data_IF_287675033363
#
_entry.id   IF_287675033363
#
_cell.length_a   1.000
_cell.length_b   1.000
_cell.length_c   1.000
_cell.angle_alpha   90.00
_cell.angle_beta   90.00
_cell.angle_gamma   90.00
#
_symmetry.space_group_name_H-M   'P 1'
#
loop_
_entity.id
_entity.type
_entity.pdbx_description
1 polymer ?
#
# COMPACT_ATOMS: atom_id res chain seq x y z
N UNK A 1 12.84 35.96 3.01
CA UNK A 1 13.07 36.76 1.57
C UNK A 1 13.58 38.08 2.42
N UNK A 2 14.21 39.05 1.91
CA UNK A 2 14.03 40.48 2.22
C UNK A 2 12.86 41.16 1.83
N UNK A 3 13.12 42.57 2.21
CA UNK A 3 11.97 43.41 1.75
C UNK A 3 12.11 43.61 0.10
N UNK A 4 13.60 43.73 -0.07
CA UNK A 4 13.63 44.18 -2.09
C UNK A 4 13.28 43.25 -2.48
N UNK A 5 13.20 42.07 -2.00
CA UNK A 5 12.75 40.44 -2.90
C UNK A 5 11.71 40.94 -3.17
N UNK A 6 10.90 40.95 -2.13
CA UNK A 6 9.70 40.94 -2.25
C UNK A 6 9.08 42.37 -3.04
N UNK A 7 9.25 43.60 -3.17
CA UNK A 7 9.28 44.52 -4.20
C UNK A 7 8.89 43.76 -5.22
N UNK A 8 10.65 43.32 -5.88
CA UNK A 8 10.75 42.91 -7.14
C UNK A 8 9.95 41.63 -7.51
N UNK A 9 9.20 41.25 -6.72
CA UNK A 9 7.83 40.18 -6.88
C UNK A 9 6.93 40.82 -7.67
N UNK A 10 6.32 41.94 -6.28
CA UNK A 10 4.90 42.68 -6.32
C UNK A 10 5.04 43.67 -7.43
N UNK A 11 6.29 44.20 -8.01
CA UNK A 11 6.52 45.08 -9.29
C UNK A 11 6.50 44.53 -10.42
N UNK A 12 6.27 43.30 -10.80
CA UNK A 12 6.41 42.24 -11.69
C UNK A 12 5.25 41.19 -11.33
N UNK A 13 4.64 41.76 -10.68
CA UNK A 13 3.05 40.55 -10.45
C UNK A 13 2.55 40.33 -11.58
N UNK A 14 2.19 41.43 -12.15
CA UNK A 14 1.04 41.25 -13.97
C UNK A 14 1.95 40.48 -14.80
N UNK A 15 3.17 40.28 -14.83
CA UNK A 15 3.67 39.89 -15.88
C UNK A 15 4.37 38.29 -15.26
N UNK A 16 4.55 38.03 -14.26
CA UNK A 16 4.33 36.91 -13.26
C UNK A 16 3.00 35.95 -13.61
N UNK A 17 1.82 36.59 -13.23
CA UNK A 17 0.45 36.13 -13.36
C UNK A 17 0.37 35.58 -14.77
N UNK A 18 0.29 36.30 -15.83
CA UNK A 18 0.47 36.70 -17.44
C UNK A 18 1.37 34.99 -17.72
N UNK A 19 2.69 34.85 -17.04
CA UNK A 19 3.71 33.93 -17.69
C UNK A 19 3.90 32.79 -16.95
N UNK A 20 3.59 32.85 -15.71
CA UNK A 20 3.84 31.69 -14.51
C UNK A 20 2.55 30.76 -14.18
N UNK A 21 0.93 31.51 -14.44
CA UNK A 21 0.39 30.79 -13.98
C UNK A 21 -0.04 29.77 -15.12
N UNK A 22 0.79 28.89 -16.11
CA UNK A 22 0.17 27.86 -17.11
C UNK A 22 1.48 27.06 -16.24
N UNK A 23 2.71 27.30 -15.49
CA UNK A 23 3.29 26.90 -14.78
C UNK A 23 4.01 26.31 -13.32
N UNK A 24 2.71 27.31 -12.84
CA UNK A 24 3.21 26.83 -11.54
C UNK A 24 3.32 25.68 -10.67
N UNK A 25 2.85 24.86 -11.12
CA UNK A 25 2.99 23.34 -10.83
C UNK A 25 4.93 22.43 -10.71
N UNK A 26 5.31 22.69 -12.08
CA UNK A 26 7.05 22.74 -12.03
C UNK A 26 7.80 23.68 -10.69
N UNK A 27 7.21 24.91 -11.01
CA UNK A 27 8.00 25.77 -10.44
C UNK A 27 7.76 25.22 -8.67
N UNK A 28 7.07 25.14 -8.01
CA UNK A 28 6.32 24.62 -7.18
C UNK A 28 6.76 23.56 -6.58
N UNK A 29 6.63 22.31 -7.07
CA UNK A 29 7.96 21.06 -7.22
C UNK A 29 9.32 21.55 -6.68
N UNK A 30 10.22 22.47 -7.62
CA UNK A 30 11.14 22.64 -7.65
C UNK A 30 11.71 23.40 -6.12
N UNK A 31 10.36 24.50 -5.30
CA UNK A 31 10.80 25.04 -4.09
C UNK A 31 10.86 23.99 -3.33
N UNK A 32 9.72 23.04 -3.37
CA UNK A 32 9.59 22.04 -2.38
C UNK A 32 11.08 20.95 -2.27
N UNK A 33 11.11 20.40 -3.31
CA UNK A 33 12.84 20.18 -3.62
C UNK A 33 14.09 20.86 -2.74
N UNK A 34 13.93 22.16 -3.24
CA UNK A 34 14.99 22.74 -2.50
C UNK A 34 14.53 23.17 -0.58
N UNK A 35 13.54 23.19 -0.54
CA UNK A 35 13.11 22.93 0.84
C UNK A 35 12.57 24.34 1.19
N UNK A 36 12.17 24.68 0.21
CA UNK A 36 11.77 26.43 0.64
C UNK A 36 10.18 26.12 0.98
N UNK A 37 9.10 25.22 0.46
CA UNK A 37 7.68 25.19 0.65
C UNK A 37 8.24 23.46 0.90
N UNK A 38 6.76 23.49 2.08
CA UNK A 38 6.77 22.20 2.67
C UNK A 38 6.10 21.18 1.78
N UNK A 39 6.06 19.79 1.78
CA UNK A 39 5.00 19.07 0.98
C UNK A 39 3.58 19.27 1.05
N UNK A 40 2.91 19.21 2.44
CA UNK A 40 2.06 19.67 2.83
C UNK A 40 1.24 21.02 2.23
N UNK A 41 1.73 22.22 1.58
CA UNK A 41 1.51 23.28 0.78
C UNK A 41 0.92 22.60 -0.84
N UNK A 42 1.48 21.46 -0.86
CA UNK A 42 1.54 20.87 -2.15
C UNK A 42 -0.22 20.79 -2.40
N UNK A 43 -0.53 19.59 -1.40
CA UNK A 43 -1.89 19.28 -1.25
C UNK A 43 -2.93 20.23 -0.79
N UNK A 44 -2.55 21.59 -0.52
CA UNK A 44 -3.74 22.55 0.07
C UNK A 44 -4.00 23.41 -1.46
N UNK A 45 -2.64 23.21 -2.09
CA UNK A 45 -2.55 23.95 -3.53
C UNK A 45 -3.33 23.40 -4.67
N UNK A 46 -3.28 22.53 -4.84
CA UNK A 46 -4.48 21.18 -5.56
C UNK A 46 -5.98 21.44 -5.23
N UNK A 47 -6.09 21.65 -3.89
CA UNK A 47 -7.69 21.67 -3.89
C UNK A 47 -8.16 23.54 -4.18
N UNK A 48 -7.21 23.99 -4.63
CA UNK A 48 -8.06 25.28 -5.61
C UNK A 48 -8.19 25.25 -6.72
N UNK A 49 -9.54 25.24 -7.39
CA UNK A 49 -10.10 25.24 -8.68
C UNK A 49 -9.43 26.49 -9.38
N UNK A 50 -9.53 27.48 -8.87
CA UNK A 50 -9.09 28.81 -9.47
C UNK A 50 -7.72 28.99 -9.57
N UNK A 51 -7.19 28.95 -10.84
CA UNK A 51 -5.96 29.08 -11.72
C UNK A 51 -5.39 30.88 -10.69
N UNK A 52 -6.33 31.66 -11.13
CA UNK A 52 -6.09 32.76 -10.14
C UNK A 52 -5.68 32.88 -8.44
N UNK A 53 -6.89 32.14 -8.19
CA UNK A 53 -6.73 32.31 -6.52
C UNK A 53 -5.20 31.35 -6.13
N UNK A 54 -5.28 29.73 -7.18
CA UNK A 54 -3.47 29.21 -6.97
C UNK A 54 -2.52 29.97 -7.19
N UNK A 55 -2.18 31.22 -8.34
CA UNK A 55 -1.26 31.96 -8.31
C UNK A 55 -0.94 32.79 -6.79
N UNK A 56 -2.38 33.71 -6.63
CA UNK A 56 -2.30 34.70 -5.60
C UNK A 56 -2.11 33.53 -4.16
N UNK A 57 -2.36 32.56 -4.24
CA UNK A 57 -2.01 31.57 -2.95
C UNK A 57 -0.73 31.36 -2.85
N UNK A 58 -0.21 30.93 -4.23
CA UNK A 58 1.58 30.83 -4.13
C UNK A 58 2.26 31.85 -4.05
N UNK A 59 1.91 33.52 -4.84
CA UNK A 59 2.56 34.35 -4.53
C UNK A 59 2.47 34.93 -3.03
N UNK A 60 1.29 34.91 -2.25
CA UNK A 60 1.44 35.41 -1.01
C UNK A 60 1.99 34.40 0.18
N UNK A 61 2.03 32.98 -0.22
CA UNK A 61 3.11 32.14 0.54
C UNK A 61 4.72 31.92 0.04
N UNK A 62 4.96 32.55 -1.03
CA UNK A 62 6.40 32.83 -1.61
C UNK A 62 6.79 34.02 -0.34
N UNK A 63 5.90 35.12 -0.80
CA UNK A 63 6.05 36.58 0.24
C UNK A 63 6.16 36.66 1.38
N UNK A 64 5.19 35.67 2.06
CA UNK A 64 5.41 35.61 3.14
C UNK A 64 6.19 34.35 4.14
N UNK A 65 6.72 33.22 3.33
CA UNK A 65 7.56 32.01 3.86
C UNK A 65 8.54 32.14 4.27
N UNK A 66 9.15 34.17 4.75
CA UNK A 66 10.26 34.02 5.87
C UNK A 66 11.63 33.39 5.53
N UNK A 67 11.58 32.69 4.47
CA UNK A 67 13.31 31.98 3.72
C UNK A 67 13.64 32.36 3.60
N UNK A 68 15.32 32.72 3.48
CA UNK A 68 16.00 33.23 3.37
C UNK A 68 16.25 33.21 1.99
N UNK A 69 16.69 32.17 1.49
CA UNK A 69 16.73 31.65 0.01
C UNK A 69 15.64 31.70 -0.60
N UNK A 70 13.92 31.60 -0.36
CA UNK A 70 12.79 31.30 -0.96
C UNK A 70 13.04 32.68 -2.53
N UNK A 71 13.22 33.48 -2.63
CA UNK A 71 13.82 34.45 -4.01
C UNK A 71 14.93 33.96 -4.88
N UNK A 72 15.93 33.62 -4.04
CA UNK A 72 16.89 32.68 -5.32
C UNK A 72 16.30 31.38 -6.01
N UNK A 73 16.03 30.57 -4.76
CA UNK A 73 15.08 29.32 -5.97
C UNK A 73 14.26 29.66 -6.51
N UNK A 74 13.20 30.48 -6.59
CA UNK A 74 12.53 30.87 -7.27
C UNK A 74 12.85 31.55 -8.28
N UNK A 75 14.12 32.47 -8.44
CA UNK A 75 14.30 32.57 -9.96
C UNK A 75 15.12 31.77 -10.75
N UNK A 76 15.42 30.63 -9.78
CA UNK A 76 15.94 29.42 -10.24
C UNK A 76 15.05 28.41 -11.43
N UNK A 77 14.20 28.32 -10.31
CA UNK A 77 12.66 27.56 -10.85
C UNK A 77 12.32 28.30 -11.97
N UNK A 78 12.63 29.51 -12.40
CA UNK A 78 11.48 30.42 -13.11
C UNK A 78 12.95 30.24 -14.73
N UNK A 79 14.12 30.11 -14.46
CA UNK A 79 15.18 29.67 -15.07
C UNK A 79 14.85 28.77 -15.81
N UNK A 80 14.75 27.28 -15.00
CA UNK A 80 14.65 25.78 -15.30
C UNK A 80 13.61 25.74 -16.33
N UNK A 81 12.68 26.64 -15.91
CA UNK A 81 10.92 26.55 -16.41
C UNK A 81 11.04 27.24 -17.99
N UNK A 82 12.57 28.26 -18.27
CA UNK A 82 12.41 28.92 -19.34
C UNK A 82 12.59 30.32 -19.70
N UNK A 83 12.10 30.56 -18.59
CA UNK A 83 11.33 31.96 -17.91
C UNK A 83 12.76 33.18 -18.04
N UNK A 84 13.88 32.92 -19.08
CA UNK A 84 15.49 33.71 -18.36
C UNK A 84 14.63 35.19 -18.68
N UNK A 85 14.51 35.52 -19.69
CA UNK A 85 14.02 36.69 -19.87
C UNK A 85 12.81 37.48 -18.88
N UNK A 86 12.04 36.78 -18.77
CA UNK A 86 11.30 37.70 -16.94
C UNK A 86 12.42 37.83 -15.97
N UNK A 87 13.05 36.90 -15.55
CA UNK A 87 14.43 36.78 -14.12
C UNK A 87 15.63 37.82 -14.87
N UNK A 88 15.78 37.89 -15.86
CA UNK A 88 16.24 39.48 -16.27
C UNK A 88 15.58 40.57 -15.73
N UNK A 89 14.32 41.01 -16.40
CA UNK A 89 13.29 41.94 -16.17
C UNK A 89 13.00 41.98 -14.82
N UNK A 90 13.43 41.04 -13.95
CA UNK A 90 13.14 41.53 -12.09
C UNK A 90 14.37 41.71 -11.61
N UNK A 91 15.19 41.55 -12.73
CA UNK A 91 16.85 41.92 -11.95
C UNK A 91 17.08 42.97 -12.46
N UNK A 92 16.83 43.90 -13.43
CA UNK A 92 16.97 45.19 -13.80
C UNK A 92 16.66 46.16 -12.91
N UNK A 93 17.06 47.07 -12.76
CA UNK A 93 17.17 47.89 -11.62
C UNK A 93 16.52 49.39 -12.41
N UNK A 94 17.30 49.72 -13.33
CA UNK A 94 16.59 50.93 -14.45
C UNK A 94 16.25 50.31 -15.91
N UNK A 95 15.34 51.37 -16.74
CA UNK A 95 15.48 51.20 -18.19
C UNK A 95 16.66 52.12 -19.13
N UNK A 96 17.17 51.47 -19.63
CA UNK A 96 18.36 51.92 -20.56
C UNK A 96 18.02 52.38 -21.91
N UNK A 97 17.54 53.77 -22.31
CA UNK A 97 17.20 54.47 -23.35
C UNK A 97 18.18 54.69 -25.05
N UNK A 98 19.24 54.61 -24.70
CA UNK A 98 20.30 54.89 -25.82
C UNK A 98 20.80 53.66 -26.44
N UNK A 99 20.32 53.39 -27.54
CA UNK A 99 21.26 52.82 -28.87
C UNK A 99 20.88 53.60 -30.28
N UNK A 100 21.87 54.51 -30.72
CA UNK A 100 21.75 55.22 -31.67
C UNK A 100 23.37 54.67 -32.28
N UNK A 101 22.65 54.22 -34.10
CA UNK A 101 23.93 53.65 -34.79
C UNK A 101 24.13 54.88 -35.56
N UNK A 102 25.54 55.38 -35.12
CA UNK A 102 26.34 56.43 -36.05
C UNK A 102 27.06 55.89 -37.37
N UNK A 103 26.77 56.56 -39.03
CA UNK A 103 27.31 56.52 -40.32
C UNK A 103 28.10 57.39 -40.17
N UNK A 104 29.13 57.66 -40.27
CA UNK A 104 30.43 58.77 -40.72
C UNK A 104 30.20 59.00 -41.93
N UNK A 105 29.66 59.99 -42.84
CA UNK A 105 30.06 60.79 -44.15
C UNK A 105 31.16 60.76 -44.83
N UNK A 106 31.69 60.14 -45.70
CA UNK A 106 32.70 60.74 -46.16
C UNK A 106 32.69 61.86 -46.76
N UNK A 107 33.54 62.88 -46.41
CA UNK A 107 34.48 63.99 -47.90
C UNK A 107 35.20 63.59 -48.43
N UNK A 108 34.75 64.03 -49.82
CA UNK A 108 35.63 64.27 -50.97
C UNK A 108 35.69 65.75 -51.53
N UNK A 109 37.30 66.16 -51.19
CA UNK A 109 38.07 67.38 -51.53
C UNK A 109 38.61 66.88 -53.39
N UNK A 110 37.85 68.06 -54.05
CA UNK A 110 38.20 68.07 -55.71
C UNK A 110 39.13 69.36 -54.95
N UNK A 111 40.32 69.18 -56.33
CA UNK A 111 41.12 69.94 -56.87
C UNK A 111 42.07 70.03 -57.67
N UNK A 112 41.87 70.54 -59.01
CA UNK A 112 42.25 70.56 -60.38
C UNK A 112 43.49 71.43 -60.47
N UNK A 113 44.20 70.73 -61.30
CA UNK A 113 45.60 71.62 -62.04
C UNK A 113 45.97 70.77 -63.01
N UNK A 114 46.59 71.37 -64.30
CA UNK A 114 47.20 70.24 -65.06
C UNK A 114 48.37 70.77 -64.99
N UNK A 115 49.64 69.53 -66.02
CA UNK A 115 49.62 69.77 -66.93
C UNK A 115 49.51 68.44 -68.07
N UNK A 116 48.84 68.86 -69.24
CA UNK A 116 48.48 67.48 -70.39
C UNK A 116 49.66 66.93 -71.22
N UNK A 117 50.52 66.33 -70.58
CA UNK A 117 51.20 65.14 -71.01
C UNK A 117 51.53 64.00 -70.47
N UNK A 118 52.11 64.65 -68.89
CA UNK A 118 52.34 63.66 -67.86
C UNK A 118 51.32 62.71 -67.82
N UNK A 119 49.79 63.86 -67.23
CA UNK A 119 49.00 63.48 -66.99
C UNK A 119 47.92 61.74 -67.66
N UNK A 120 48.48 61.66 -69.22
CA UNK A 120 47.92 60.81 -69.88
C UNK A 120 49.02 59.61 -69.44
N UNK A 121 50.32 59.33 -68.74
CA UNK A 121 51.05 58.62 -68.11
C UNK A 121 50.46 58.22 -66.54
N UNK A 122 50.43 59.55 -66.31
CA UNK A 122 49.90 58.48 -64.95
C UNK A 122 48.46 58.22 -64.35
N UNK A 123 47.47 58.49 -66.06
CA UNK A 123 46.18 57.81 -65.76
C UNK A 123 46.43 56.88 -66.79
N UNK A 124 47.37 56.29 -66.55
CA UNK A 124 47.53 54.55 -67.55
C UNK A 124 48.21 53.79 -66.56
N UNK A 125 49.03 54.51 -65.50
CA UNK A 125 49.44 53.88 -64.72
C UNK A 125 48.64 53.43 -63.68
N UNK A 126 47.84 54.80 -63.53
CA UNK A 126 46.63 54.77 -62.44
C UNK A 126 45.83 53.76 -62.73
N UNK A 127 45.33 53.04 -63.97
CA UNK A 127 43.97 52.66 -64.33
C UNK A 127 45.04 51.05 -64.48
N UNK A 128 46.18 50.82 -64.91
CA UNK A 128 46.95 49.46 -64.47
C UNK A 128 47.22 49.25 -63.39
N UNK A 129 47.10 50.16 -61.87
CA UNK A 129 47.41 50.11 -60.44
C UNK A 129 45.98 49.36 -60.12
N UNK A 130 44.63 50.30 -60.88
CA UNK A 130 43.76 49.65 -60.29
C UNK A 130 43.27 48.34 -60.62
N UNK A 131 43.64 47.69 -62.54
CA UNK A 131 43.61 46.46 -62.86
C UNK A 131 44.08 45.79 -61.47
N UNK A 132 45.49 45.67 -61.86
CA UNK A 132 46.08 45.03 -60.76
C UNK A 132 45.22 45.11 -59.42
N UNK A 133 44.98 46.10 -58.21
CA UNK A 133 44.40 46.25 -57.18
C UNK A 133 43.17 44.96 -57.27
N UNK A 134 42.04 45.73 -58.45
CA UNK A 134 41.04 44.64 -58.78
C UNK A 134 41.30 43.33 -58.98
N UNK A 135 42.28 42.64 -59.76
CA UNK A 135 42.42 41.35 -60.27
C UNK A 135 42.86 40.84 -58.32
N UNK A 136 43.83 41.37 -57.74
CA UNK A 136 43.85 40.90 -56.18
C UNK A 136 42.84 40.92 -55.56
N UNK A 137 42.13 41.78 -55.51
CA UNK A 137 40.83 41.85 -54.90
C UNK A 137 40.05 40.98 -54.94
N UNK A 138 40.11 40.35 -56.53
CA UNK A 138 39.03 39.24 -57.06
C UNK A 138 39.76 38.06 -56.76
N UNK A 139 41.06 37.51 -56.45
CA UNK A 139 41.78 36.70 -56.11
C UNK A 139 41.41 36.26 -54.33
N UNK A 140 41.44 37.14 -53.92
CA UNK A 140 40.80 37.66 -52.44
C UNK A 140 39.36 36.88 -52.34
N UNK A 141 38.66 37.40 -53.11
CA UNK A 141 37.12 37.18 -53.07
C UNK A 141 36.63 35.53 -53.03
N UNK A 142 37.77 35.19 -54.17
CA UNK A 142 37.76 33.60 -54.51
C UNK A 142 37.94 32.61 -53.64
N UNK A 143 39.09 33.20 -53.17
CA UNK A 143 40.03 32.38 -51.51
C UNK A 143 38.82 32.25 -50.56
N UNK A 144 38.30 33.80 -49.99
CA UNK A 144 37.18 33.71 -49.29
C UNK A 144 35.45 32.65 -49.59
N UNK A 145 35.18 33.09 -50.68
CA UNK A 145 34.46 32.31 -51.13
C UNK A 145 34.40 30.37 -51.26
N UNK A 146 35.81 30.21 -51.55
CA UNK A 146 36.10 28.57 -51.33
C UNK A 146 36.09 28.36 -49.79
N UNK A 147 36.59 29.56 -48.61
CA UNK A 147 36.77 28.79 -47.45
C UNK A 147 35.39 28.88 -47.17
N UNK A 148 34.22 29.66 -47.41
CA UNK A 148 33.26 29.53 -47.17
C UNK A 148 31.99 28.53 -47.32
N UNK A 149 32.57 28.15 -48.71
CA UNK A 149 32.02 26.60 -48.97
C UNK A 149 32.45 25.66 -48.39
N UNK A 150 33.72 25.80 -47.68
CA UNK A 150 34.43 24.59 -46.83
C UNK A 150 33.29 24.76 -45.50
N UNK A 151 33.30 26.03 -45.34
CA UNK A 151 32.69 26.02 -43.90
C UNK A 151 31.25 25.83 -43.56
N UNK A 152 30.26 25.96 -45.26
CA UNK A 152 29.13 25.45 -45.15
C UNK A 152 29.50 23.97 -44.71
N UNK A 153 30.19 23.23 -45.91
CA UNK A 153 30.36 21.72 -45.80
C UNK A 153 30.61 21.26 -44.56
N UNK A 154 31.25 22.16 -44.00
CA UNK A 154 31.65 21.33 -42.34
C UNK A 154 30.42 21.65 -41.63
N UNK A 155 29.87 22.75 -41.38
CA UNK A 155 28.59 23.19 -40.79
C UNK A 155 27.47 22.23 -41.07
N UNK A 156 27.28 21.67 -42.00
CA UNK A 156 26.14 20.50 -42.51
C UNK A 156 26.37 19.13 -42.12
N UNK A 157 27.73 18.98 -42.11
CA UNK A 157 27.86 17.50 -41.52
C UNK A 157 27.86 17.74 -39.76
N UNK A 158 28.06 18.70 -39.29
CA UNK A 158 27.25 18.75 -38.26
C UNK A 158 25.76 18.70 -37.56
N UNK A 159 25.51 19.45 -38.11
CA UNK A 159 23.64 19.27 -38.50
C UNK A 159 23.43 18.48 -38.93
N UNK A 160 24.26 17.23 -39.48
CA UNK A 160 23.27 16.32 -39.55
C UNK A 160 23.93 14.77 -38.48
N UNK A 161 25.12 15.04 -38.14
CA UNK A 161 25.55 14.15 -36.79
C UNK A 161 24.82 15.02 -35.81
N UNK A 162 24.34 16.11 -35.52
CA UNK A 162 24.10 16.43 -34.31
C UNK A 162 22.21 15.96 -34.74
N UNK A 163 21.86 15.74 -35.74
CA UNK A 163 20.18 15.37 -36.10
C UNK A 163 20.10 13.72 -35.55
N UNK A 164 21.32 12.66 -36.02
CA UNK A 164 21.61 11.76 -35.51
C UNK A 164 21.21 11.33 -33.99
N UNK A 165 22.86 12.03 -33.75
CA UNK A 165 22.34 11.84 -31.79
C UNK A 165 20.83 12.27 -31.73
N UNK A 166 20.25 13.22 -32.22
CA UNK A 166 18.62 13.58 -31.28
C UNK A 166 17.82 12.66 -31.81
N UNK A 167 17.82 12.02 -32.94
CA UNK A 167 16.86 10.64 -33.32
C UNK A 167 17.03 9.48 -32.56
N UNK A 168 18.53 9.47 -32.33
CA UNK A 168 19.17 8.29 -31.41
C UNK A 168 18.44 8.32 -29.91
N UNK A 169 18.88 9.53 -29.09
CA UNK A 169 18.10 9.58 -27.94
C UNK A 169 16.83 9.46 -27.93
N UNK A 170 16.35 10.19 -28.45
CA UNK A 170 14.66 10.40 -28.86
C UNK A 170 14.04 8.86 -28.76
N UNK A 171 14.48 7.89 -29.19
CA UNK A 171 14.13 6.73 -30.02
C UNK A 171 14.62 5.40 -28.10
N UNK A 172 15.62 6.37 -27.81
CA UNK A 172 16.10 5.74 -26.46
C UNK A 172 15.33 5.96 -25.60
N UNK A 173 14.89 7.48 -25.20
CA UNK A 173 13.73 7.68 -24.62
C UNK A 173 12.99 6.85 -24.62
N UNK A 174 12.15 7.11 -25.71
CA UNK A 174 11.07 6.03 -26.17
C UNK A 174 10.87 4.55 -25.23
N UNK A 175 11.81 3.92 -25.77
CA UNK A 175 12.08 2.61 -24.97
C UNK A 175 11.92 2.80 -23.69
N UNK A 176 13.12 3.97 -22.84
CA UNK A 176 12.84 3.78 -21.74
C UNK A 176 11.73 3.99 -21.01
N UNK A 177 10.67 5.23 -21.38
CA UNK A 177 9.24 4.96 -21.05
C UNK A 177 8.43 4.06 -21.24
N UNK A 178 8.48 3.36 -22.35
CA UNK A 178 7.97 2.30 -22.58
C UNK A 178 8.56 1.14 -21.01
N UNK A 179 9.45 0.92 -21.19
CA UNK A 179 9.75 0.17 -19.73
C UNK A 179 9.15 0.38 -18.54
N UNK A 180 9.10 1.80 -18.15
CA UNK A 180 8.75 2.80 -17.18
C UNK A 180 7.41 2.52 -16.84
N UNK A 181 6.20 2.35 -17.88
CA UNK A 181 5.35 2.39 -18.07
C UNK A 181 4.79 1.04 -17.91
N UNK A 182 5.20 0.00 -18.01
CA UNK A 182 5.27 -1.49 -18.20
C UNK A 182 5.73 -1.96 -16.41
N UNK A 183 6.29 -1.27 -16.13
CA UNK A 183 7.02 -1.59 -14.72
C UNK A 183 6.28 -0.93 -13.73
N UNK A 184 5.52 0.45 -13.91
CA UNK A 184 4.22 1.15 -13.33
C UNK A 184 2.60 0.03 -13.36
N UNK A 185 2.75 -0.88 -14.87
CA UNK A 185 1.34 -1.68 -14.41
C UNK A 185 1.94 -2.57 -13.87
N UNK A 186 3.11 -3.38 -13.68
CA UNK A 186 3.20 -4.24 -12.61
C UNK A 186 3.40 -4.25 -11.37
N UNK A 187 3.68 -2.42 -10.72
CA UNK A 187 4.01 -2.43 -9.90
C UNK A 187 2.54 -2.04 -9.43
N UNK A 188 1.57 -1.58 -9.53
CA UNK A 188 0.33 -1.48 -9.65
C UNK A 188 -0.43 -2.98 -9.10
N UNK A 189 -0.46 -3.97 -10.44
CA UNK A 189 -0.41 -5.20 -10.11
C UNK A 189 -0.48 -5.65 -8.90
N UNK A 190 1.03 -5.73 -8.39
CA UNK A 190 1.45 -6.10 -7.64
C UNK A 190 1.49 -5.77 -5.96
N UNK A 191 0.51 -4.69 -5.97
CA UNK A 191 -0.22 -4.03 -4.67
C UNK A 191 -1.48 -4.32 -4.67
N UNK A 192 -2.45 -4.63 -5.89
CA UNK A 192 -3.65 -5.50 -5.72
C UNK A 192 -3.82 -6.69 -5.29
N UNK A 193 -2.55 -7.66 -5.84
CA UNK A 193 -2.18 -8.91 -5.20
C UNK A 193 -1.71 -9.09 -3.64
N UNK A 194 -0.86 -8.01 -3.49
CA UNK A 194 -0.53 -7.83 -1.75
C UNK A 194 -1.43 -7.45 -0.78
N UNK A 195 -2.80 -6.56 -1.52
CA UNK A 195 -4.09 -6.21 -0.85
C UNK A 195 -5.19 -7.90 -0.60
N UNK A 196 -4.86 -8.31 -1.12
CA UNK A 196 -6.23 -9.48 -2.01
C UNK A 196 -5.27 -10.53 -0.73
N UNK A 197 -4.04 -10.34 -0.81
CA UNK A 197 -3.71 -11.84 0.33
C UNK A 197 -3.52 -11.08 1.73
N UNK A 198 -3.31 -9.60 1.93
CA UNK A 198 -4.06 -9.44 3.30
C UNK A 198 -5.45 -9.40 3.79
N UNK A 199 -6.54 -9.52 2.86
CA UNK A 199 -7.94 -9.90 3.01
C UNK A 199 -8.00 -11.46 3.41
N UNK A 200 -7.30 -12.13 2.53
CA UNK A 200 -7.45 -14.01 2.63
C UNK A 200 -6.60 -14.24 3.92
N UNK A 201 -5.47 -13.29 4.47
CA UNK A 201 -4.91 -13.48 5.65
C UNK A 201 -6.05 -13.16 6.67
N UNK A 202 -6.77 -12.48 6.49
CA UNK A 202 -7.47 -11.65 7.71
C UNK A 202 -8.57 -12.73 7.82
N UNK A 203 -9.68 -13.30 6.63
CA UNK A 203 -10.65 -14.11 6.33
C UNK A 203 -10.26 -15.67 6.97
N UNK A 204 -8.58 -15.76 7.05
CA UNK A 204 -8.63 -17.45 7.58
C UNK A 204 -7.94 -17.20 9.16
N UNK A 205 -7.46 -15.93 9.65
CA UNK A 205 -7.96 -15.69 11.11
C UNK A 205 -9.48 -15.61 11.63
N UNK A 206 -10.48 -14.82 10.72
CA UNK A 206 -11.61 -14.78 11.11
C UNK A 206 -12.47 -16.19 11.48
N UNK A 207 -11.66 -17.32 10.49
CA UNK A 207 -12.26 -18.58 10.17
C UNK A 207 -11.62 -19.59 11.35
N UNK A 208 -10.40 -19.01 11.46
CA UNK A 208 -9.71 -20.13 12.61
C UNK A 208 -10.17 -19.59 13.85
N UNK A 209 -10.64 -17.99 14.27
CA UNK A 209 -10.97 -17.92 15.75
C UNK A 209 -12.56 -18.20 15.93
N UNK A 210 -12.97 -18.18 14.79
CA UNK A 210 -14.62 -18.72 14.44
C UNK A 210 -14.89 -20.30 14.97
N UNK A 211 -13.51 -20.82 14.46
CA UNK A 211 -13.69 -22.36 14.99
C UNK A 211 -13.66 -22.56 16.15
N UNK A 212 -12.52 -21.87 16.66
CA UNK A 212 -12.10 -21.88 18.17
C UNK A 212 -13.38 -21.62 18.81
N UNK A 213 -13.98 -20.62 18.76
CA UNK A 213 -14.84 -20.36 19.59
C UNK A 213 -16.23 -21.30 19.98
N UNK A 214 -16.58 -22.41 18.34
CA UNK A 214 -17.66 -23.28 18.27
C UNK A 214 -16.71 -24.53 18.93
N UNK A 215 -15.48 -24.45 19.08
CA UNK A 215 -14.68 -25.42 19.58
C UNK A 215 -14.97 -25.42 21.48
N UNK A 216 -14.81 -24.47 21.68
CA UNK A 216 -15.16 -24.06 23.40
C UNK A 216 -15.88 -24.24 23.74
N UNK A 217 -17.64 -23.60 22.54
CA UNK A 217 -18.77 -24.09 23.26
C UNK A 217 -18.86 -25.45 23.53
N UNK A 218 -18.90 -26.87 22.13
CA UNK A 218 -18.66 -27.99 22.64
C UNK A 218 -18.08 -28.43 23.66
N UNK A 219 -16.67 -28.13 24.22
CA UNK A 219 -16.17 -28.28 25.45
C UNK A 219 -16.94 -28.15 26.50
N UNK A 220 -17.47 -27.06 26.36
CA UNK A 220 -18.81 -26.88 27.74
C UNK A 220 -19.45 -27.69 27.93
N UNK A 221 -20.19 -27.85 26.50
CA UNK A 221 -21.41 -29.38 26.24
C UNK A 221 -20.86 -30.25 27.04
N UNK A 222 -19.71 -30.82 26.09
CA UNK A 222 -19.03 -31.90 27.03
C UNK A 222 -18.63 -31.96 28.71
N UNK A 223 -18.22 -30.85 29.25
CA UNK A 223 -18.27 -30.90 30.72
C UNK A 223 -19.38 -30.76 31.57
N UNK A 224 -21.04 -30.25 30.99
CA UNK A 224 -21.86 -30.35 31.37
C UNK A 224 -22.55 -31.66 31.23
N UNK A 225 -22.85 -32.48 29.91
CA UNK A 225 -22.71 -34.24 30.03
C UNK A 225 -21.61 -34.90 30.99
N UNK A 226 -20.80 -34.91 31.11
CA UNK A 226 -19.61 -35.83 31.94
C UNK A 226 -20.54 -35.49 33.18
N UNK A 227 -20.74 -34.15 33.80
CA UNK A 227 -21.47 -33.76 35.33
C UNK A 227 -22.53 -34.63 35.39
N UNK A 228 -23.56 -34.43 34.61
CA UNK A 228 -24.69 -35.74 34.48
C UNK A 228 -24.10 -37.11 34.86
N UNK A 229 -23.24 -37.47 33.88
CA UNK A 229 -23.08 -38.85 33.70
C UNK A 229 -22.37 -39.51 34.86
N UNK A 230 -21.64 -38.71 35.72
CA UNK A 230 -21.22 -38.21 36.77
C UNK A 230 -22.25 -38.48 37.95
N UNK A 231 -23.11 -37.85 37.87
CA UNK A 231 -24.49 -37.78 38.86
C UNK A 231 -25.41 -39.60 38.34
N UNK A 232 -25.90 -39.37 37.38
CA UNK A 232 -26.61 -40.90 37.53
C UNK A 232 -25.52 -41.98 37.66
N UNK A 233 -24.08 -41.76 37.50
CA UNK A 233 -23.38 -43.17 37.82
C UNK A 233 -23.45 -43.41 39.02
N UNK A 234 -23.17 -42.38 39.92
CA UNK A 234 -23.80 -42.48 41.25
C UNK A 234 -25.22 -43.03 42.02
N UNK A 235 -25.95 -42.47 41.44
CA UNK A 235 -27.47 -42.87 41.41
C UNK A 235 -27.52 -44.28 40.84
N UNK A 236 -27.09 -44.80 40.14
CA UNK A 236 -26.89 -46.10 39.87
C UNK A 236 -26.33 -47.26 40.99
N UNK A 237 -24.89 -46.66 41.13
CA UNK A 237 -24.04 -47.29 42.28
C UNK A 237 -25.31 -47.52 43.76
N UNK A 238 -25.93 -46.38 43.82
CA UNK A 238 -26.37 -46.50 45.50
C UNK A 238 -27.60 -47.05 45.50
N UNK A 239 -28.17 -47.12 43.83
CA UNK A 239 -29.60 -48.34 43.42
C UNK A 239 -28.40 -49.95 43.48
N UNK A 240 -27.71 -50.23 43.10
CA UNK A 240 -27.09 -51.47 43.24
C UNK A 240 -27.04 -52.18 45.12
N UNK A 241 -26.28 -51.02 45.54
CA UNK A 241 -25.84 -51.21 47.24
C UNK A 241 -27.59 -51.15 47.42
N UNK A 242 -28.78 -50.60 47.44
CA UNK A 242 -29.99 -50.96 48.13
C UNK A 242 -30.41 -52.19 47.74
N UNK A 243 -29.99 -52.70 46.32
CA UNK A 243 -30.69 -54.17 45.82
C UNK A 243 -29.75 -55.07 46.40
N UNK A 244 -28.34 -55.01 46.57
CA UNK A 244 -27.79 -55.64 47.63
C UNK A 244 -28.24 -56.06 48.87
N UNK A 245 -28.83 -55.13 49.23
CA UNK A 245 -29.21 -55.07 50.74
C UNK A 245 -30.76 -55.85 50.88
N UNK A 246 -31.42 -55.43 50.21
CA UNK A 246 -32.54 -55.97 49.37
C UNK A 246 -32.79 -57.67 49.35
N UNK A 247 -31.87 -58.36 48.34
CA UNK A 247 -31.35 -59.40 47.97
C UNK A 247 -30.82 -59.93 49.43
N UNK A 248 -30.28 -59.83 49.99
CA UNK A 248 -29.31 -60.35 51.35
C UNK A 248 -30.82 -60.25 52.90
N UNK A 249 -31.68 -59.30 52.78
CA UNK A 249 -32.55 -59.54 53.76
C UNK A 249 -33.38 -60.51 53.32
N UNK A 250 -33.89 -60.54 51.54
CA UNK A 250 -35.07 -61.45 51.26
C UNK A 250 -34.31 -63.02 51.69
N UNK A 251 -33.02 -63.41 51.33
CA UNK A 251 -32.25 -64.31 51.52
C UNK A 251 -32.31 -64.87 53.32
N UNK A 252 -32.31 -63.80 53.88
CA UNK A 252 -32.55 -63.72 55.25
C UNK A 252 -33.62 -64.38 56.15
N UNK A 253 -34.90 -63.74 55.33
CA UNK A 253 -36.83 -64.04 55.41
C UNK A 253 -36.86 -65.33 55.07
N UNK A 254 -36.19 -65.57 53.87
CA UNK A 254 -36.48 -67.16 52.99
C UNK A 254 -35.98 -67.92 54.39
N UNK A 255 -34.66 -67.94 54.57
CA UNK A 255 -33.95 -68.85 55.76
C UNK A 255 -35.06 -69.21 57.06
N UNK A 256 -35.14 -67.84 57.67
CA UNK A 256 -36.44 -68.10 58.84
C UNK A 256 -37.59 -68.84 58.33
N UNK A 257 -38.46 -68.11 57.44
CA UNK A 257 -39.56 -69.15 56.69
C UNK A 257 -39.05 -70.98 56.24
N UNK A 258 -38.49 -71.27 56.42
CA UNK A 258 -37.88 -72.33 56.23
C UNK A 258 -37.33 -73.40 57.31
N UNK A 259 -37.11 -72.67 58.23
CA UNK A 259 -36.76 -72.93 59.69
C UNK A 259 -38.21 -73.23 60.54
N UNK A 260 -38.76 -72.01 60.09
CA UNK A 260 -40.26 -72.18 61.00
C UNK A 260 -41.21 -73.42 60.17
N UNK A 261 -41.43 -73.90 59.02
CA UNK A 261 -41.78 -75.03 58.18
C UNK A 261 -41.38 -75.89 58.75
N UNK A 262 -39.91 -76.49 58.79
CA UNK A 262 -39.51 -77.66 59.41
C UNK A 262 -39.79 -77.49 60.79
N UNK A 263 -40.10 -77.04 61.60
CA UNK A 263 -40.74 -76.83 62.87
C UNK A 263 -41.37 -77.24 62.78
N UNK A 264 -43.31 -76.88 62.03
CA UNK A 264 -44.05 -77.19 61.78
C UNK A 264 -44.69 -78.40 61.20
N UNK A 265 -43.60 -79.03 60.68
CA UNK A 265 -43.55 -80.30 59.93
C UNK A 265 -43.28 -81.43 61.14
N UNK A 266 -41.96 -81.06 61.89
CA UNK A 266 -41.72 -81.74 63.00
C UNK A 266 -43.35 -81.50 64.07
N UNK A 267 -43.93 -80.57 64.60
CA UNK A 267 -45.02 -80.80 65.02
C UNK A 267 -46.12 -81.56 64.34
N UNK A 268 -46.47 -81.39 63.45
CA UNK A 268 -47.41 -81.97 62.75
C UNK A 268 -46.75 -83.42 62.97
N UNK A 269 -45.69 -83.96 62.31
CA UNK A 269 -45.49 -85.27 62.87
C UNK A 269 -45.94 -86.31 64.35
N UNK A 270 -45.69 -84.93 65.26
CA UNK A 270 -45.68 -85.51 66.87
C UNK A 270 -47.13 -85.44 67.17
N UNK A 271 -47.79 -84.90 66.65
CA UNK A 271 -49.65 -84.41 66.52
C UNK A 271 -49.90 -85.86 66.15
N UNK A 272 -49.19 -86.67 64.74
CA UNK A 272 -49.80 -87.31 64.08
C UNK A 272 -49.96 -88.74 65.13
N UNK A 273 -48.24 -89.13 65.34
CA UNK A 273 -48.22 -89.80 66.24
C UNK A 273 -48.80 -89.99 67.74
N UNK A 274 -48.95 -88.80 68.41
CA UNK A 274 -50.13 -88.72 69.57
C UNK A 274 -51.16 -89.05 69.41
N UNK A 275 -51.85 -88.84 68.03
CA UNK A 275 -53.04 -89.33 67.50
C UNK A 275 -53.39 -90.58 67.48
N UNK A 276 -52.43 -91.48 66.65
CA UNK A 276 -52.84 -92.75 65.99
C UNK A 276 -52.33 -93.79 67.72
N UNK A 277 -51.14 -92.82 68.90
CA UNK A 277 -51.39 -94.19 70.11
C UNK A 277 -52.45 -93.43 71.01
N UNK A 278 -53.03 -92.53 71.25
CA UNK A 278 -54.62 -92.00 71.82
C UNK A 278 -55.40 -93.16 71.13
N UNK A 279 -55.76 -93.63 69.78
CA UNK A 279 -56.82 -94.08 69.20
C UNK A 279 -55.99 -95.69 70.07
N UNK A 280 -54.94 -96.36 70.20
CA UNK A 280 -54.94 -97.13 69.87
C UNK A 280 -55.11 -97.43 71.03
N UNK A 281 -54.89 -97.01 72.44
CA UNK A 281 -54.52 -96.66 73.51
C UNK A 281 -56.40 -96.75 74.18
N UNK A 282 -57.08 -95.77 73.37
CA UNK A 282 -58.66 -95.93 73.59
C UNK A 282 -59.09 -97.01 72.88
N UNK A 283 -58.84 -97.53 72.01
CA UNK A 283 -59.11 -98.95 71.52
C UNK A 283 -58.52 -100.57 72.89
N UNK A 284 -57.79 -100.29 73.18
CA UNK A 284 -57.21 -101.40 74.39
C UNK A 284 -58.54 -100.89 75.21
N UNK A 285 -58.39 -99.49 75.96
CA UNK A 285 -59.34 -99.47 76.73
C UNK A 285 -61.09 -100.00 76.71
N UNK A 286 -61.65 -100.10 75.05
CA UNK A 286 -62.51 -100.65 74.57
C UNK A 286 -62.62 -102.47 74.54
N UNK A 287 -61.38 -102.66 74.15
CA UNK A 287 -61.42 -104.35 73.73
C UNK A 287 -60.87 -105.21 75.11
N UNK A 288 -59.55 -104.64 75.92
CA UNK A 288 -58.76 -105.14 76.59
C UNK A 288 -57.83 -106.39 75.82
N UNK A 289 -58.04 -105.68 74.27
CA UNK A 289 -56.67 -106.64 73.62
C UNK A 289 -55.58 -105.71 73.25
N UNK A 290 -54.16 -106.21 73.28
CA UNK A 290 -52.75 -105.65 72.34
C UNK A 290 -52.72 -105.93 71.15
N UNK A 291 -52.73 -105.03 70.61
CA UNK A 291 -52.82 -105.52 69.20
C UNK A 291 -50.37 -105.35 69.25
N UNK A 292 -50.22 -106.25 69.59
CA UNK A 292 -48.90 -106.62 69.06
C UNK A 292 -47.95 -105.94 67.61
N UNK A 293 -49.22 -105.75 66.78
CA UNK A 293 -48.45 -105.67 64.93
C UNK A 293 -49.14 -103.92 64.94
N UNK A 294 -49.26 -103.17 65.90
CA UNK A 294 -49.41 -101.72 65.92
C UNK A 294 -47.96 -101.34 65.30
N UNK A 295 -48.33 -100.52 64.33
CA UNK A 295 -47.43 -99.90 63.93
C UNK A 295 -47.68 -98.08 63.20
N UNK A 296 -46.59 -97.22 63.81
CA UNK A 296 -46.90 -95.70 63.51
C UNK A 296 -46.36 -95.27 62.19
N UNK A 297 -47.72 -95.30 61.15
CA UNK A 297 -47.91 -94.96 60.19
C UNK A 297 -47.53 -93.33 59.95
N UNK A 298 -46.01 -93.11 59.06
CA UNK A 298 -45.94 -91.31 58.53
C UNK A 298 -46.15 -91.40 57.30
N UNK A 299 -47.57 -90.53 56.97
CA UNK A 299 -47.16 -90.01 55.77
C UNK A 299 -46.12 -89.14 55.27
N UNK A 300 -45.21 -89.44 54.32
CA UNK A 300 -44.15 -88.19 53.86
C UNK A 300 -44.80 -86.93 53.30
#
# INVERSE_FOLDING_TARGET
>A
MNEEDKSKITENLTVLRESVMISIHPILHTLIEKGVFKFEFLAQFDQISDRHNQFSKFISFLTSSGHKLAYSTFKTALKAEGFHNLVETMERTEPDPNRTIHSEQVESATAAGAPGGELLGAMKEMFADAERKHEERMKRIVEDVSHIRKKQTEAELLRQEDQKHLHELHELNKRTLGILQQSSGEEKHLREEFTRLQEIQKEMRQTDNDRLLRLRGKNFEIQELNCMIKKTEKQLEEKIEENSTLKKTICDQYEKLQSILEKQNQTLKVRTVNRQVNQAVEEYKRTGIIDLNFQISLRD
#
